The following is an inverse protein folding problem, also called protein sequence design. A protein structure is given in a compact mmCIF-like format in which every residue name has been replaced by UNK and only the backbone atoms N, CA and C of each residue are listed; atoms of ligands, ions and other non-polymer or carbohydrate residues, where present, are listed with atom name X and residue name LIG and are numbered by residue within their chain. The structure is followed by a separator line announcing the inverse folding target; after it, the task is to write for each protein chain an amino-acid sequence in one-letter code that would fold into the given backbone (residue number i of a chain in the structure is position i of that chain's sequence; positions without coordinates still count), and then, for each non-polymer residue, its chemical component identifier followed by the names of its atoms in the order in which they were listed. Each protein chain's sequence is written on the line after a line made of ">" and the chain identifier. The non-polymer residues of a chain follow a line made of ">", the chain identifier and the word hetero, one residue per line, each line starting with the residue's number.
data_IF_418801059379
#
_entry.id   IF_418801059379
#
_cell.length_a   1.000
_cell.length_b   1.000
_cell.length_c   1.000
_cell.angle_alpha   90.00
_cell.angle_beta   90.00
_cell.angle_gamma   90.00
#
_symmetry.space_group_name_H-M   'P 1'
#
loop_
_entity.id
_entity.type
_entity.pdbx_description
1 polymer ?
#
# COMPACT_ATOMS: atom_id res chain seq x y z
N UNK A 1 35.93 -9.34 3.01
CA UNK A 1 35.63 -8.94 1.48
C UNK A 1 34.56 -9.45 1.75
N UNK A 2 34.17 -11.02 1.32
CA UNK A 2 32.90 -11.93 1.24
C UNK A 2 31.44 -11.56 1.73
N UNK A 3 31.49 -11.18 3.55
CA UNK A 3 30.71 -10.32 3.93
C UNK A 3 29.88 -9.25 3.50
N UNK A 4 31.07 -8.14 3.66
CA UNK A 4 30.68 -6.75 3.49
C UNK A 4 29.91 -6.96 1.87
N UNK A 5 29.84 -8.03 1.08
CA UNK A 5 29.79 -8.48 -0.35
C UNK A 5 28.06 -8.68 0.32
N UNK A 6 28.20 -9.50 0.71
CA UNK A 6 26.68 -10.24 1.07
C UNK A 6 25.81 -9.09 1.73
N UNK A 7 26.04 -8.66 2.62
CA UNK A 7 25.72 -7.75 3.22
C UNK A 7 25.09 -6.44 2.28
N UNK A 8 25.72 -5.60 1.92
CA UNK A 8 25.40 -4.96 0.73
C UNK A 8 24.35 -5.33 -0.07
N UNK A 9 24.63 -6.80 -0.64
CA UNK A 9 23.66 -7.06 -1.76
C UNK A 9 22.48 -7.60 -1.52
N UNK A 10 22.37 -7.82 0.27
CA UNK A 10 21.41 -8.12 1.43
C UNK A 10 20.58 -6.34 1.06
N UNK A 11 20.91 -5.53 1.49
CA UNK A 11 20.38 -4.55 1.33
C UNK A 11 19.76 -4.01 0.55
N UNK A 12 20.60 -3.98 -1.00
CA UNK A 12 20.04 -3.96 -1.93
C UNK A 12 18.82 -4.17 -2.25
N UNK A 13 19.21 -5.72 -2.19
CA UNK A 13 18.07 -6.45 -2.47
C UNK A 13 16.59 -6.58 -1.41
N UNK A 14 16.94 -5.85 -0.02
CA UNK A 14 15.62 -5.71 0.54
C UNK A 14 15.11 -4.14 -0.03
N UNK A 15 15.83 -3.11 -0.26
CA UNK A 15 15.36 -2.05 -0.91
C UNK A 15 13.94 -2.01 -2.04
N UNK A 16 15.08 -2.65 -2.97
CA UNK A 16 14.25 -3.50 -4.47
C UNK A 16 13.08 -4.55 -4.37
N UNK A 17 13.04 -4.48 -3.41
CA UNK A 17 11.67 -5.82 -2.36
C UNK A 17 10.53 -5.03 -2.11
N UNK A 18 11.38 -3.48 -1.14
CA UNK A 18 10.12 -2.90 -0.79
C UNK A 18 9.74 -2.05 -1.63
N UNK A 19 10.29 -1.68 -2.80
CA UNK A 19 9.61 -0.74 -3.77
C UNK A 19 8.73 -1.46 -4.70
N UNK A 20 9.18 -2.68 -4.91
CA UNK A 20 8.40 -3.50 -5.57
C UNK A 20 7.33 -3.66 -4.68
N UNK A 21 7.07 -4.19 -4.06
CA UNK A 21 5.43 -4.41 -2.95
C UNK A 21 4.96 -2.83 -3.20
N UNK A 22 5.86 -1.92 -2.70
CA UNK A 22 4.96 -0.54 -2.63
C UNK A 22 4.40 -0.04 -4.07
N UNK A 23 4.97 -0.47 -4.75
CA UNK A 23 4.58 -0.15 -6.48
C UNK A 23 2.81 -1.25 -6.70
N UNK A 24 3.51 -2.47 -6.10
CA UNK A 24 2.38 -3.48 -6.01
C UNK A 24 1.01 -3.23 -5.20
N UNK A 25 1.57 -2.57 -4.26
CA UNK A 25 0.35 -1.78 -3.09
C UNK A 25 -0.38 -1.44 -3.71
N UNK A 26 0.23 0.21 -4.58
CA UNK A 26 -0.42 1.15 -4.78
C UNK A 26 -1.31 0.66 -6.20
N UNK A 27 -0.81 -0.40 -6.80
CA UNK A 27 -1.54 -0.58 -8.11
C UNK A 27 -2.99 -1.67 -8.23
N UNK A 28 -2.51 -2.45 -7.36
CA UNK A 28 -3.61 -3.77 -6.56
C UNK A 28 -4.58 -3.06 -5.95
N UNK A 29 -3.94 -2.40 -4.63
CA UNK A 29 -4.96 -1.77 -3.75
C UNK A 29 -5.32 -0.07 -3.61
N UNK A 30 -5.17 0.36 -4.52
CA UNK A 30 -5.47 2.07 -4.78
C UNK A 30 -7.07 2.15 -5.31
N UNK A 31 -7.20 0.80 -6.89
CA UNK A 31 -8.26 0.86 -7.09
C UNK A 31 -9.68 0.68 -5.93
N UNK A 32 -9.47 -0.54 -4.83
CA UNK A 32 -10.45 -0.71 -3.96
C UNK A 32 -10.26 -0.02 -3.08
N UNK A 33 -9.37 0.61 -2.69
CA UNK A 33 -8.94 1.78 -1.68
C UNK A 33 -9.74 3.02 -1.94
N UNK A 34 -9.73 3.44 -2.96
CA UNK A 34 -10.77 4.53 -3.14
C UNK A 34 -12.10 4.14 -3.62
N UNK A 35 -11.97 2.93 -4.02
CA UNK A 35 -14.14 2.65 -4.32
C UNK A 35 -14.32 2.21 -2.39
N UNK A 36 -13.94 2.08 -1.59
CA UNK A 36 -14.19 1.61 -0.08
C UNK A 36 -14.19 3.32 0.50
N UNK A 37 -13.18 3.93 0.33
CA UNK A 37 -13.61 5.47 0.36
C UNK A 37 -14.77 6.00 -0.08
N UNK A 38 -15.01 5.99 -1.38
CA UNK A 38 -15.99 6.25 -1.72
C UNK A 38 -17.55 5.58 -1.20
N UNK A 39 -17.71 4.49 -0.59
CA UNK A 39 -18.74 4.06 -0.36
C UNK A 39 -18.89 4.67 1.62
N UNK A 40 -17.64 4.61 1.95
CA UNK A 40 -17.64 5.54 2.90
C UNK A 40 -18.31 6.41 3.32
N UNK A 41 -17.60 7.43 2.45
CA UNK A 41 -17.86 9.15 2.43
C UNK A 41 -19.65 9.14 1.26
N UNK A 42 -19.90 7.86 1.08
CA UNK A 42 -21.47 8.02 0.74
C UNK A 42 -21.05 8.61 -0.77
N UNK A 43 -20.15 8.62 -1.72
CA UNK A 43 -19.87 8.75 -2.72
C UNK A 43 -18.94 10.14 -2.77
N UNK A 44 -18.86 11.18 -1.91
CA UNK A 44 -18.09 12.59 -1.96
C UNK A 44 -16.81 12.25 -1.88
N UNK A 45 -15.66 10.94 -2.37
CA UNK A 45 -14.75 10.82 -2.47
C UNK A 45 -14.25 10.93 -3.73
N UNK A 46 -13.33 11.55 -4.63
CA UNK A 46 -12.11 12.49 -3.53
C UNK A 46 -12.52 13.67 -3.27
N UNK A 47 -12.09 14.19 -1.97
CA UNK A 47 -12.64 15.81 -1.59
C UNK A 47 -12.24 16.55 -2.87
N UNK A 48 -12.58 17.69 -3.00
CA UNK A 48 -12.18 19.02 -3.78
C UNK A 48 -10.83 19.18 -3.57
N UNK A 49 -9.81 19.01 -4.10
CA UNK A 49 -8.40 19.06 -4.22
C UNK A 49 -7.98 20.28 -4.36
N UNK A 50 -7.21 21.04 -2.91
CA UNK A 50 -6.62 21.81 -3.35
C UNK A 50 -4.69 20.99 -2.99
N UNK A 51 -4.66 19.86 -2.54
CA UNK A 51 -3.16 19.42 -2.30
C UNK A 51 -2.90 18.42 -3.54
N UNK A 52 -2.02 17.84 -3.66
CA UNK A 52 -1.74 16.14 -4.43
C UNK A 52 -1.81 14.84 -3.19
N UNK A 53 -3.26 14.83 -4.19
CA UNK A 53 -3.43 13.23 -3.99
C UNK A 53 -2.64 11.86 -3.20
N UNK A 54 -2.46 11.91 -2.14
CA UNK A 54 -1.50 10.62 -1.80
C UNK A 54 -2.34 9.01 -2.18
N UNK A 55 -1.85 8.67 -3.12
CA UNK A 55 -2.34 7.23 -3.87
C UNK A 55 -1.81 6.23 -3.07
N UNK A 56 -0.51 6.40 -2.19
CA UNK A 56 -0.17 5.20 -1.59
C UNK A 56 -0.77 5.06 -0.16
N UNK A 57 -1.52 6.18 0.19
CA UNK A 57 -2.04 6.30 1.39
C UNK A 57 -3.49 5.64 1.34
N UNK A 58 -4.07 5.43 0.24
CA UNK A 58 -5.57 5.04 -0.33
C UNK A 58 -5.50 3.19 -0.19
N UNK A 59 -4.04 3.13 -0.84
CA UNK A 59 -3.70 1.69 -1.09
C UNK A 59 -3.04 1.49 -0.21
N UNK A 60 -2.45 2.03 1.19
CA UNK A 60 -1.93 1.38 2.16
C UNK A 60 -3.27 0.90 3.59
N UNK A 61 -4.27 1.63 3.06
CA UNK A 61 -5.84 2.30 4.26
C UNK A 61 -6.77 0.57 3.12
N UNK A 62 -6.51 0.44 2.60
CA UNK A 62 -7.12 -1.14 1.55
C UNK A 62 -6.53 -2.20 1.71
N UNK A 63 -5.19 -2.20 1.88
CA UNK A 63 -4.35 -2.85 2.07
C UNK A 63 -4.57 -3.64 4.02
N UNK A 64 -4.34 -2.65 4.98
CA UNK A 64 -5.10 -2.64 6.01
C UNK A 64 -6.46 -3.39 6.37
N UNK A 65 -7.42 -2.47 5.31
CA UNK A 65 -8.78 -2.86 5.85
C UNK A 65 -8.90 -5.12 5.35
N UNK A 66 -8.21 -5.06 4.45
CA UNK A 66 -8.05 -6.39 3.70
C UNK A 66 -7.52 -7.33 4.81
N UNK A 67 -6.38 -7.00 5.65
CA UNK A 67 -5.78 -7.57 6.23
C UNK A 67 -6.34 -7.88 7.90
N UNK A 68 -6.94 -6.51 7.98
CA UNK A 68 -8.38 -6.90 9.14
C UNK A 68 -9.10 -7.67 9.32
N UNK A 69 -9.47 -7.19 7.85
CA UNK A 69 -11.17 -8.57 7.69
C UNK A 69 -10.47 -9.84 7.57
N UNK A 70 -9.31 -10.32 7.00
CA UNK A 70 -8.91 -11.68 7.02
C UNK A 70 -8.70 -12.25 8.40
N UNK A 71 -7.71 -11.28 9.32
CA UNK A 71 -7.66 -11.82 10.49
C UNK A 71 -8.98 -12.11 11.06
N UNK A 72 -10.15 -11.31 11.09
CA UNK A 72 -11.58 -11.46 11.92
C UNK A 72 -11.94 -12.44 11.31
N UNK A 73 -11.81 -12.63 10.16
CA UNK A 73 -12.67 -13.99 9.45
C UNK A 73 -11.67 -15.50 10.03
N UNK A 74 -10.74 -15.39 9.90
CA UNK A 74 -10.02 -16.54 10.37
C UNK A 74 -9.57 -17.07 11.91
N UNK A 75 -10.76 -16.46 13.22
CA UNK A 75 -10.76 -16.25 13.89
C UNK A 75 -12.23 -16.70 14.61
#
# INVERSE_FOLDING_TARGET
>A
MLEFTIDVLGWVCRILICELLARLIEKLFYWPGWALLRVLSFGRYPPAQSTRHNRFAVALFAAVSFVSLILIVST
#
